data_IF_323173888379
#
_entry.id   IF_323173888379
#
_cell.length_a   1.000
_cell.length_b   1.000
_cell.length_c   1.000
_cell.angle_alpha   90.00
_cell.angle_beta   90.00
_cell.angle_gamma   90.00
#
_symmetry.space_group_name_H-M   'P 1'
#
loop_
_entity.id
_entity.type
_entity.pdbx_description
1 polymer ?
#
# COMPACT_ATOMS: atom_id res chain seq x y z
N UNK A 1 47.15 -48.32 50.76
CA UNK A 1 46.13 -47.97 51.33
C UNK A 1 45.30 -46.59 50.92
N UNK A 2 44.44 -46.07 50.86
CA UNK A 2 42.71 -46.78 50.38
C UNK A 2 42.30 -46.07 49.15
N UNK A 3 41.88 -46.92 48.05
CA UNK A 3 41.23 -46.64 47.19
C UNK A 3 39.82 -45.95 47.75
N UNK A 4 39.13 -44.83 47.53
CA UNK A 4 37.82 -44.81 48.00
C UNK A 4 37.24 -44.52 46.46
N UNK A 5 36.27 -45.95 46.36
CA UNK A 5 35.37 -45.81 45.38
C UNK A 5 34.03 -45.11 45.55
N UNK A 6 33.79 -43.76 44.79
CA UNK A 6 32.53 -42.99 44.31
C UNK A 6 32.22 -43.91 42.82
N UNK A 7 30.38 -44.01 43.66
CA UNK A 7 29.37 -44.66 42.52
C UNK A 7 29.28 -43.84 41.21
N UNK A 8 28.40 -44.62 40.33
CA UNK A 8 28.75 -44.15 38.71
C UNK A 8 26.99 -43.37 39.21
N UNK A 9 27.20 -42.34 38.29
CA UNK A 9 26.18 -41.32 38.47
C UNK A 9 24.67 -41.86 37.56
N UNK A 10 23.95 -42.05 38.20
CA UNK A 10 22.07 -42.58 37.40
C UNK A 10 22.23 -41.73 36.13
N UNK A 11 22.25 -42.67 35.35
CA UNK A 11 21.60 -42.23 34.00
C UNK A 11 20.20 -40.99 34.17
N UNK A 12 20.26 -40.00 33.32
CA UNK A 12 19.22 -39.54 33.98
C UNK A 12 17.72 -40.26 32.96
N UNK A 13 16.71 -40.64 33.89
CA UNK A 13 15.43 -41.01 33.14
C UNK A 13 14.93 -40.25 31.79
N UNK A 14 14.98 -41.56 30.88
CA UNK A 14 13.68 -40.78 29.78
C UNK A 14 12.47 -40.45 30.40
N UNK A 15 12.77 -39.16 30.09
CA UNK A 15 11.01 -38.23 30.50
C UNK A 15 10.23 -39.06 29.34
N UNK A 16 9.00 -39.65 29.03
CA UNK A 16 8.21 -40.09 29.10
C UNK A 16 7.72 -38.45 27.96
N UNK A 17 7.81 -38.11 26.74
CA UNK A 17 7.45 -37.16 25.71
C UNK A 17 6.12 -37.35 25.90
N UNK A 18 5.23 -36.49 26.40
CA UNK A 18 3.88 -36.60 25.87
C UNK A 18 4.09 -36.65 23.89
N UNK A 19 2.94 -37.43 23.61
CA UNK A 19 2.68 -37.36 22.51
C UNK A 19 2.21 -36.22 21.89
N UNK A 20 3.11 -35.46 21.08
CA UNK A 20 2.20 -34.19 20.48
C UNK A 20 1.61 -34.70 19.48
N UNK A 21 0.24 -34.36 19.99
CA UNK A 21 -0.76 -34.23 19.14
C UNK A 21 -0.43 -33.93 17.31
N UNK A 22 -0.03 -34.93 16.63
CA UNK A 22 0.26 -34.79 15.63
C UNK A 22 -1.39 -34.27 15.14
N UNK A 23 -1.62 -33.23 15.41
CA UNK A 23 -2.87 -32.37 14.46
C UNK A 23 -2.58 -32.77 13.32
N UNK A 24 -3.37 -33.18 11.90
CA UNK A 24 -3.39 -32.97 10.89
C UNK A 24 -3.11 -31.58 10.38
N UNK A 25 -1.47 -31.68 10.44
CA UNK A 25 -1.29 -30.33 10.13
C UNK A 25 -1.13 -29.67 8.90
N UNK A 26 -2.56 -29.58 8.56
CA UNK A 26 -2.88 -28.67 7.39
C UNK A 26 -2.03 -27.43 7.05
N UNK A 27 -1.60 -27.65 5.98
CA UNK A 27 -0.79 -26.69 5.33
C UNK A 27 -0.77 -25.53 5.53
N UNK A 28 0.00 -24.60 5.99
CA UNK A 28 -0.38 -23.06 6.40
C UNK A 28 -0.71 -22.67 4.79
N UNK A 29 -0.52 -23.06 3.75
CA UNK A 29 -0.72 -22.73 2.30
C UNK A 29 -1.91 -22.90 2.28
N UNK A 30 -2.60 -23.83 2.44
CA UNK A 30 -4.08 -24.55 1.89
C UNK A 30 -5.13 -23.63 2.71
N UNK A 31 -4.87 -23.35 4.06
CA UNK A 31 -5.51 -22.59 4.85
C UNK A 31 -5.53 -21.24 4.69
N UNK A 32 -4.81 -20.43 3.80
CA UNK A 32 -4.61 -19.41 3.19
C UNK A 32 -5.23 -19.47 1.65
N UNK A 33 -5.10 -20.44 1.03
CA UNK A 33 -5.81 -20.71 0.06
C UNK A 33 -7.18 -20.94 0.04
N UNK A 34 -7.60 -21.40 1.05
CA UNK A 34 -9.37 -21.37 1.25
C UNK A 34 -9.91 -20.17 2.01
N UNK A 35 -8.81 -19.45 2.37
CA UNK A 35 -9.34 -18.33 3.03
C UNK A 35 -9.37 -16.94 1.68
N UNK A 36 -8.58 -17.13 0.88
CA UNK A 36 -8.66 -16.35 -0.39
C UNK A 36 -9.77 -17.05 -1.29
N UNK A 37 -10.16 -18.32 -1.48
CA UNK A 37 -11.18 -18.41 -2.68
C UNK A 37 -12.62 -18.43 -1.98
N UNK A 38 -12.93 -18.37 -0.42
CA UNK A 38 -14.09 -17.65 -0.02
C UNK A 38 -14.54 -16.34 -0.22
N UNK A 39 -12.93 -15.24 0.41
CA UNK A 39 -13.00 -14.22 0.14
C UNK A 39 -13.75 -14.19 -1.32
N UNK A 40 -13.25 -14.36 -2.53
CA UNK A 40 -13.66 -14.56 -3.85
C UNK A 40 -15.02 -15.14 -4.17
N UNK A 41 -15.66 -15.96 -3.25
CA UNK A 41 -16.84 -16.25 -3.49
C UNK A 41 -17.52 -15.37 -3.08
N UNK A 42 -17.92 -15.00 -1.35
CA UNK A 42 -17.98 -13.53 -1.22
C UNK A 42 -18.49 -12.64 -1.85
N UNK A 43 -17.08 -12.53 -2.79
CA UNK A 43 -17.33 -10.80 -3.41
C UNK A 43 -18.07 -11.17 -4.97
N UNK A 44 -17.76 -12.61 -5.13
CA UNK A 44 -18.96 -13.17 -6.47
C UNK A 44 -20.55 -12.87 -6.36
N UNK A 45 -20.81 -13.30 -4.35
CA UNK A 45 -22.13 -13.61 -4.20
C UNK A 45 -22.40 -12.05 -3.88
N UNK A 46 -22.07 -11.18 -3.72
CA UNK A 46 -22.13 -9.44 -3.16
C UNK A 46 -22.45 -8.88 -4.62
N UNK A 47 -22.27 -9.31 -6.04
CA UNK A 47 -22.60 -8.66 -7.17
C UNK A 47 -21.88 -7.54 -7.78
N UNK A 48 -22.32 -7.19 -8.91
CA UNK A 48 -22.16 -5.94 -9.19
C UNK A 48 -22.02 -4.67 -8.81
N UNK A 49 -23.16 -3.90 -7.77
CA UNK A 49 -22.83 -3.26 -7.30
C UNK A 49 -21.85 -3.54 -5.78
N UNK A 50 -20.92 -2.37 -6.43
CA UNK A 50 -19.81 -2.45 -5.20
C UNK A 50 -19.62 -1.58 -4.11
N UNK A 51 -20.65 -0.04 -4.77
CA UNK A 51 -20.79 0.99 -4.10
C UNK A 51 -22.55 1.14 -3.37
N UNK A 52 -22.47 2.02 -2.29
CA UNK A 52 -23.78 1.50 -1.63
C UNK A 52 -24.58 0.37 -1.07
N UNK A 53 -23.50 -0.40 -1.07
CA UNK A 53 -24.43 -2.10 -0.69
C UNK A 53 -23.78 -2.26 0.99
N UNK A 54 -24.60 -2.80 1.52
CA UNK A 54 -24.22 -3.01 2.58
C UNK A 54 -23.09 -3.32 2.99
N UNK A 55 -22.26 -2.72 4.18
CA UNK A 55 -21.17 -3.24 4.56
C UNK A 55 -20.57 -3.93 5.31
N UNK A 56 -21.64 -4.92 5.74
CA UNK A 56 -21.23 -6.29 6.14
C UNK A 56 -21.05 -7.17 5.06
N UNK A 57 -20.61 -7.18 3.27
CA UNK A 57 -19.50 -7.78 2.83
C UNK A 57 -18.19 -8.05 2.85
N UNK A 58 -17.56 -6.66 2.67
CA UNK A 58 -16.68 -6.60 2.90
C UNK A 58 -16.16 -6.51 4.55
N UNK A 59 -17.02 -6.27 5.63
CA UNK A 59 -16.83 -7.33 6.80
C UNK A 59 -16.29 -8.79 6.99
N UNK A 60 -17.31 -9.05 6.47
CA UNK A 60 -17.58 -10.74 5.99
C UNK A 60 -16.24 -11.31 5.52
N UNK A 61 -15.90 -10.72 4.41
CA UNK A 61 -14.68 -10.38 3.56
C UNK A 61 -13.08 -10.40 4.57
N UNK A 62 -13.10 -9.51 5.51
CA UNK A 62 -12.56 -8.94 6.04
C UNK A 62 -11.99 -9.61 7.60
N UNK A 63 -13.32 -10.61 8.03
CA UNK A 63 -13.01 -11.78 9.06
C UNK A 63 -12.71 -12.75 8.35
N UNK A 64 -13.30 -13.59 7.16
CA UNK A 64 -12.42 -14.37 6.50
C UNK A 64 -10.81 -14.69 6.51
N UNK A 65 -10.53 -13.52 5.59
CA UNK A 65 -9.30 -13.15 5.35
C UNK A 65 -8.22 -12.74 6.53
N UNK A 66 -8.70 -12.30 7.64
CA UNK A 66 -8.48 -12.30 9.21
C UNK A 66 -8.34 -13.35 9.85
N UNK A 67 -9.46 -14.16 9.69
CA UNK A 67 -9.53 -15.67 10.51
C UNK A 67 -8.50 -16.78 9.81
N UNK A 68 -8.38 -17.01 8.34
CA UNK A 68 -6.91 -17.53 8.02
C UNK A 68 -5.68 -16.96 7.92
N UNK A 69 -5.55 -15.48 8.41
CA UNK A 69 -4.09 -14.85 8.65
C UNK A 69 -3.83 -15.57 10.17
N UNK A 70 -4.72 -15.22 10.90
CA UNK A 70 -4.61 -15.32 12.40
C UNK A 70 -4.33 -17.33 12.29
N UNK A 71 -5.06 -17.76 11.97
CA UNK A 71 -4.44 -19.56 12.02
C UNK A 71 -3.78 -19.61 11.59
N UNK A 72 -3.28 -19.05 10.40
CA UNK A 72 -1.39 -19.60 9.88
C UNK A 72 -0.28 -18.37 10.83
N UNK A 73 -0.72 -17.58 11.79
CA UNK A 73 0.22 -16.75 12.92
C UNK A 73 1.14 -17.60 13.35
N UNK A 74 1.14 -19.03 13.77
CA UNK A 74 1.96 -19.89 14.94
C UNK A 74 2.67 -20.22 13.85
N UNK A 75 2.62 -20.41 12.54
CA UNK A 75 3.76 -21.28 11.40
C UNK A 75 4.30 -20.21 10.66
N UNK A 76 3.94 -19.17 10.91
CA UNK A 76 4.45 -17.83 9.92
C UNK A 76 6.35 -17.63 9.44
N UNK A 77 6.82 -18.60 10.53
CA UNK A 77 7.91 -18.53 9.90
C UNK A 77 8.71 -19.31 9.40
N UNK A 78 7.59 -20.52 8.86
CA UNK A 78 6.84 -21.82 8.07
C UNK A 78 7.45 -21.27 6.30
N UNK A 79 6.07 -20.19 6.25
CA UNK A 79 5.42 -19.85 5.12
C UNK A 79 6.91 -19.19 4.22
N UNK A 80 7.14 -19.15 2.79
CA UNK A 80 8.03 -18.62 1.93
C UNK A 80 7.45 -18.25 0.66
N UNK A 81 8.35 -17.03 0.10
CA UNK A 81 8.24 -16.18 -0.61
C UNK A 81 7.43 -16.73 -1.40
N UNK A 82 7.47 -17.57 -2.74
CA UNK A 82 7.30 -18.14 -3.57
C UNK A 82 5.75 -18.32 -3.77
N UNK A 83 5.17 -19.19 -2.64
CA UNK A 83 4.26 -19.68 -2.34
C UNK A 83 3.23 -18.14 -1.99
N UNK A 84 3.59 -17.08 -1.64
CA UNK A 84 2.78 -15.96 -0.95
C UNK A 84 2.27 -15.30 -2.23
N UNK A 85 3.45 -14.97 -3.32
CA UNK A 85 3.12 -14.65 -4.60
C UNK A 85 2.40 -15.30 -5.32
N UNK A 86 2.65 -16.15 -5.46
CA UNK A 86 1.92 -17.29 -6.35
C UNK A 86 0.31 -17.21 -5.63
N UNK A 87 -0.13 -17.22 -4.69
CA UNK A 87 -1.10 -17.47 -3.99
C UNK A 87 -1.92 -15.64 -4.11
N UNK A 88 -1.05 -14.65 -3.74
CA UNK A 88 -1.68 -13.23 -3.92
C UNK A 88 -1.78 -12.61 -5.45
N UNK A 89 -0.92 -13.31 -6.52
CA UNK A 89 -1.17 -13.17 -7.65
C UNK A 89 -2.48 -13.61 -8.23
N UNK A 90 -2.50 -14.89 -7.86
CA UNK A 90 -3.52 -16.06 -8.39
C UNK A 90 -4.85 -15.13 -7.65
N UNK A 91 -4.74 -14.57 -6.46
CA UNK A 91 -6.15 -14.21 -5.54
C UNK A 91 -6.69 -12.90 -6.74
N UNK A 92 -5.34 -11.71 -6.91
CA UNK A 92 -6.02 -10.90 -7.47
C UNK A 92 -6.46 -10.71 -9.01
N UNK A 93 -5.77 -12.14 -9.76
CA UNK A 93 -6.26 -12.32 -10.80
C UNK A 93 -7.70 -12.62 -11.07
N UNK A 94 -8.17 -13.69 -10.01
CA UNK A 94 -9.72 -14.15 -9.73
C UNK A 94 -10.36 -13.01 -9.13
N UNK A 95 -10.15 -12.04 -8.25
CA UNK A 95 -11.00 -10.89 -7.84
C UNK A 95 -10.96 -10.00 -9.46
N UNK A 96 -10.43 -9.37 -10.06
CA UNK A 96 -10.25 -9.04 -11.63
C UNK A 96 -10.96 -9.52 -12.25
N UNK A 97 -11.01 -10.98 -12.76
CA UNK A 97 -12.08 -11.84 -13.37
C UNK A 97 -13.25 -12.12 -12.89
N UNK A 98 -13.44 -11.85 -11.91
CA UNK A 98 -15.30 -11.50 -11.09
C UNK A 98 -15.33 -10.29 -11.11
N UNK A 99 -14.66 -9.28 -11.06
CA UNK A 99 -15.03 -8.00 -11.13
C UNK A 99 -15.67 -7.44 -13.27
N UNK A 100 -14.75 -8.36 -13.86
CA UNK A 100 -14.35 -8.24 -15.31
C UNK A 100 -16.00 -9.04 -15.43
N UNK A 101 -16.54 -10.56 -15.00
CA UNK A 101 -17.42 -11.05 -15.14
C UNK A 101 -18.83 -10.41 -14.88
N UNK A 102 -18.90 -10.22 -13.81
CA UNK A 102 -20.19 -9.40 -13.19
C UNK A 102 -20.19 -8.38 -13.78
N UNK A 103 -19.43 -7.62 -14.29
CA UNK A 103 -19.44 -5.78 -15.12
C UNK A 103 -19.43 -4.91 -13.75
N UNK A 104 -18.42 -5.10 -12.68
CA UNK A 104 -18.36 -4.34 -11.60
C UNK A 104 -17.97 -3.07 -11.84
N UNK A 105 -18.25 -1.84 -11.49
CA UNK A 105 -17.88 -0.63 -11.99
C UNK A 105 -17.37 -0.49 -10.36
N UNK A 106 -15.50 0.11 -10.69
CA UNK A 106 -15.06 0.86 -9.99
C UNK A 106 -15.15 2.26 -9.59
N UNK A 107 -14.12 2.99 -8.92
CA UNK A 107 -14.38 4.53 -8.56
C UNK A 107 -14.60 5.00 -9.98
N UNK A 108 -15.35 6.39 -10.32
CA UNK A 108 -15.08 7.05 -11.54
C UNK A 108 -13.17 7.51 -12.00
N UNK A 109 -12.57 7.55 -11.02
CA UNK A 109 -11.19 7.61 -11.83
C UNK A 109 -10.81 6.80 -13.19
N UNK A 110 -10.31 5.62 -13.04
CA UNK A 110 -10.50 4.69 -13.99
C UNK A 110 -11.32 4.58 -15.07
N UNK A 111 -12.43 5.58 -15.27
CA UNK A 111 -13.72 4.92 -16.04
C UNK A 111 -13.69 6.63 -16.94
N UNK A 112 -13.52 7.02 -16.51
CA UNK A 112 -13.53 8.69 -16.96
C UNK A 112 -12.20 9.53 -16.46
N UNK A 113 -11.58 9.48 -15.71
CA UNK A 113 -10.68 10.64 -15.69
C UNK A 113 -9.23 10.23 -15.69
N UNK A 114 -8.83 8.76 -15.49
CA UNK A 114 -7.58 8.22 -16.10
C UNK A 114 -7.25 8.09 -17.28
N UNK A 115 -8.96 7.87 -18.18
CA UNK A 115 -8.75 7.94 -19.95
C UNK A 115 -8.93 8.98 -20.64
N UNK A 116 -9.64 9.74 -20.03
CA UNK A 116 -9.42 11.35 -20.79
C UNK A 116 -8.06 12.29 -20.39
N UNK A 117 -7.49 12.20 -19.09
CA UNK A 117 -5.82 12.47 -18.92
C UNK A 117 -4.85 11.86 -19.69
N UNK A 118 -5.37 10.27 -19.59
CA UNK A 118 -4.21 10.00 -20.80
C UNK A 118 -4.26 10.18 -22.42
N UNK A 119 -5.35 10.21 -22.43
CA UNK A 119 -5.49 10.88 -24.07
C UNK A 119 -4.83 11.99 -24.12
N UNK A 120 -5.37 13.06 -23.35
CA UNK A 120 -5.44 14.22 -23.94
C UNK A 120 -3.32 14.39 -23.86
N UNK A 121 -2.54 13.45 -23.14
CA UNK A 121 -1.00 13.41 -22.96
C UNK A 121 -0.51 12.66 -24.15
N UNK A 122 -1.43 11.35 -25.02
CA UNK A 122 -1.04 10.50 -26.01
C UNK A 122 -1.14 11.89 -27.21
N UNK A 123 -2.20 12.46 -27.42
CA UNK A 123 -2.28 13.49 -28.31
C UNK A 123 -1.25 14.98 -28.50
N UNK A 124 -0.51 14.63 -27.10
CA UNK A 124 0.52 15.87 -27.20
C UNK A 124 -0.14 17.32 -26.45
N UNK A 125 -1.01 17.06 -25.40
CA UNK A 125 -1.50 17.79 -24.63
C UNK A 125 -1.41 17.79 -22.75
N UNK A 126 -0.30 17.97 -22.52
CA UNK A 126 -0.55 17.99 -20.83
C UNK A 126 -1.94 18.69 -20.48
N UNK A 127 -2.76 17.67 -19.46
CA UNK A 127 -4.34 17.80 -18.93
C UNK A 127 -3.60 18.89 -17.70
N UNK A 128 -4.80 19.59 -17.62
CA UNK A 128 -4.57 20.34 -16.11
C UNK A 128 -5.34 19.30 -15.10
N UNK A 129 -4.27 18.66 -14.40
CA UNK A 129 -4.62 17.56 -13.88
C UNK A 129 -4.51 17.64 -12.39
N UNK A 130 -5.29 17.49 -11.12
CA UNK A 130 -4.29 17.05 -9.57
C UNK A 130 -3.56 16.28 -9.25
N UNK A 131 -3.29 16.01 -10.35
CA UNK A 131 -2.18 14.27 -10.32
C UNK A 131 -0.91 14.81 -11.26
N UNK A 132 0.19 14.62 -9.97
CA UNK A 132 1.73 14.63 -10.48
C UNK A 132 2.18 13.87 -11.57
N UNK A 133 2.39 14.64 -12.46
CA UNK A 133 3.08 14.18 -13.87
C UNK A 133 3.43 12.60 -14.12
N UNK A 134 3.89 12.14 -12.74
CA UNK A 134 4.12 10.27 -12.90
C UNK A 134 2.74 10.17 -13.06
N UNK A 135 1.74 10.20 -12.40
CA UNK A 135 0.73 9.75 -12.43
C UNK A 135 -0.46 9.94 -14.03
N UNK A 136 0.01 11.07 -14.26
CA UNK A 136 -0.78 11.05 -15.78
C UNK A 136 -0.36 10.06 -16.53
N UNK A 137 1.76 10.15 -16.65
CA UNK A 137 2.49 9.62 -17.47
C UNK A 137 1.98 7.82 -17.37
N UNK A 138 1.07 7.53 -16.00
CA UNK A 138 0.77 5.88 -15.69
C UNK A 138 -0.68 6.23 -16.81
N UNK A 139 -1.39 6.75 -16.12
CA UNK A 139 -2.86 7.33 -16.93
C UNK A 139 -2.76 6.97 -18.54
N UNK A 140 -1.67 7.67 -19.50
CA UNK A 140 -1.73 7.32 -20.54
C UNK A 140 -1.14 6.17 -21.09
N UNK A 141 -0.44 5.50 -20.23
CA UNK A 141 0.25 4.35 -20.25
C UNK A 141 -0.99 3.44 -20.46
N UNK A 142 -1.66 3.18 -19.31
CA UNK A 142 -2.94 2.42 -19.40
C UNK A 142 -4.23 2.90 -20.31
N UNK A 143 -3.74 4.06 -20.73
CA UNK A 143 -5.32 4.31 -21.31
C UNK A 143 -4.39 3.92 -23.12
N UNK A 144 -3.19 3.80 -23.49
CA UNK A 144 -2.77 2.94 -24.27
C UNK A 144 -2.49 1.58 -24.72
N UNK A 145 -2.63 0.97 -23.53
CA UNK A 145 -2.77 -0.50 -23.50
C UNK A 145 -3.94 -1.23 -23.42
N UNK A 146 -5.20 -0.20 -23.05
CA UNK A 146 -6.41 -0.50 -22.81
C UNK A 146 -7.41 -0.05 -24.09
N UNK A 147 -6.32 0.08 -25.25
CA UNK A 147 -7.17 0.76 -26.47
C UNK A 147 -8.00 2.45 -26.65
N UNK A 148 -7.72 3.06 -25.69
CA UNK A 148 -8.73 4.18 -25.18
C UNK A 148 -9.11 4.45 -24.08
N UNK A 149 -9.48 2.95 -23.44
CA UNK A 149 -9.73 3.09 -22.34
C UNK A 149 -8.57 2.00 -20.76
N UNK A 150 -8.51 2.96 -19.31
CA UNK A 150 -7.83 3.17 -18.55
C UNK A 150 -7.92 1.83 -17.43
N UNK A 151 -9.23 1.61 -17.60
CA UNK A 151 -9.79 0.42 -16.20
C UNK A 151 -9.52 -0.84 -16.41
N UNK A 152 -8.97 -1.43 -17.78
CA UNK A 152 -8.82 -2.78 -17.44
C UNK A 152 -7.38 -2.80 -17.50
N UNK A 153 -6.71 -2.36 -18.22
CA UNK A 153 -5.15 -2.39 -18.14
C UNK A 153 -4.78 -1.83 -16.52
N UNK A 154 -5.40 -0.44 -16.25
CA UNK A 154 -4.78 -0.35 -14.64
C UNK A 154 -4.64 -1.67 -13.59
N UNK A 155 -6.33 -2.37 -14.13
CA UNK A 155 -6.16 -3.68 -12.71
C UNK A 155 -5.08 -4.56 -13.02
N UNK A 156 -5.14 -4.88 -14.31
CA UNK A 156 -3.75 -5.60 -14.72
C UNK A 156 -2.35 -5.21 -14.14
N UNK A 157 -2.04 -3.78 -14.53
CA UNK A 157 -0.47 -3.45 -14.54
C UNK A 157 -0.19 -3.09 -13.11
N UNK A 158 -1.13 -3.21 -12.34
CA UNK A 158 -1.00 -3.02 -11.06
C UNK A 158 -0.45 -4.29 -10.58
N UNK A 159 -0.43 -5.84 -10.67
CA UNK A 159 -0.53 -6.75 -10.19
C UNK A 159 1.39 -7.20 -9.69
N UNK A 160 1.94 -6.81 -11.01
CA UNK A 160 3.68 -6.44 -10.66
C UNK A 160 3.98 -5.70 -9.70
N UNK A 161 3.29 -4.82 -9.42
CA UNK A 161 3.88 -3.47 -8.28
C UNK A 161 3.02 -4.27 -6.56
N UNK A 162 2.37 -4.91 -6.85
CA UNK A 162 1.49 -5.58 -5.89
C UNK A 162 3.01 -6.57 -5.35
N UNK A 163 2.75 -7.58 -6.47
CA UNK A 163 4.00 -8.69 -5.99
C UNK A 163 4.94 -7.93 -5.92
N UNK A 164 5.86 -6.85 -6.34
CA UNK A 164 7.04 -6.26 -5.74
C UNK A 164 7.15 -5.60 -4.37
N UNK A 165 5.75 -5.25 -3.82
CA UNK A 165 5.59 -4.66 -2.60
C UNK A 165 5.40 -5.74 -1.44
N UNK A 166 4.92 -6.75 -2.01
CA UNK A 166 5.31 -7.64 -0.90
C UNK A 166 6.52 -8.93 -0.62
N UNK A 167 7.13 -9.15 -2.24
CA UNK A 167 8.65 -9.09 -1.88
C UNK A 167 9.53 -7.94 -1.75
N UNK A 168 8.93 -7.33 -0.85
CA UNK A 168 9.42 -5.67 -0.62
C UNK A 168 9.29 -6.08 0.80
N UNK A 169 8.23 -6.14 1.44
CA UNK A 169 8.44 -6.86 3.31
C UNK A 169 8.85 -8.14 2.85
N UNK A 170 8.70 -9.23 2.26
CA UNK A 170 9.29 -10.29 2.77
C UNK A 170 10.90 -9.82 2.90
N UNK A 171 11.74 -9.54 2.36
CA UNK A 171 13.23 -8.78 2.03
C UNK A 171 13.65 -7.94 3.30
N UNK A 172 12.47 -7.24 4.17
CA UNK A 172 12.85 -7.39 5.42
C UNK A 172 13.54 -8.11 6.34
N UNK A 173 13.03 -9.46 6.32
CA UNK A 173 13.64 -10.61 6.65
C UNK A 173 13.69 -10.73 8.32
N UNK A 174 12.75 -9.90 8.89
CA UNK A 174 11.89 -10.39 10.07
C UNK A 174 11.51 -11.60 10.42
N UNK A 175 11.44 -12.03 11.81
CA UNK A 175 10.10 -12.93 12.17
C UNK A 175 8.59 -12.50 11.68
N UNK A 176 8.69 -11.25 11.73
CA UNK A 176 6.94 -11.12 11.12
C UNK A 176 7.00 -11.00 9.50
N UNK A 177 7.91 -10.74 8.90
CA UNK A 177 7.79 -10.18 7.49
C UNK A 177 6.78 -11.45 6.48
N UNK A 178 7.42 -12.42 7.13
CA UNK A 178 6.56 -13.48 5.96
C UNK A 178 5.08 -13.34 6.01
N UNK A 179 4.24 -13.04 7.47
CA UNK A 179 3.16 -12.96 7.79
C UNK A 179 2.51 -11.90 7.07
N UNK A 180 3.60 -10.77 7.36
CA UNK A 180 2.84 -9.31 6.58
C UNK A 180 2.82 -9.52 5.19
N UNK A 181 3.42 -10.20 4.80
CA UNK A 181 3.52 -10.31 3.29
C UNK A 181 2.64 -10.53 2.73
N UNK A 182 2.32 -11.96 3.26
CA UNK A 182 0.55 -12.95 3.46
C UNK A 182 -0.54 -11.67 3.32
N UNK A 183 -0.06 -10.86 4.53
CA UNK A 183 -1.10 -10.28 5.07
C UNK A 183 -2.08 -9.26 3.98
N UNK A 184 -0.98 -8.34 3.63
CA UNK A 184 -0.86 -7.55 2.70
C UNK A 184 -1.04 -8.12 1.05
N UNK A 185 -0.66 -9.74 0.76
CA UNK A 185 -0.89 -10.13 -0.82
C UNK A 185 -2.42 -10.58 -0.88
N UNK A 186 -3.23 -10.74 0.34
CA UNK A 186 -4.03 -11.68 0.64
C UNK A 186 -5.85 -10.78 1.24
N UNK A 187 -5.20 -9.48 1.84
CA UNK A 187 -6.54 -8.72 2.27
C UNK A 187 -7.13 -7.97 1.79
N UNK A 188 -8.34 -8.37 1.43
CA UNK A 188 -9.18 -7.94 0.49
C UNK A 188 -9.56 -6.44 0.38
N UNK A 189 -9.73 -5.42 1.55
CA UNK A 189 -9.98 -4.06 1.29
C UNK A 189 -8.22 -3.92 0.49
N UNK A 190 -7.68 -4.56 0.33
CA UNK A 190 -6.22 -3.89 -0.41
C UNK A 190 -7.11 -4.50 -2.04
N UNK A 191 -7.05 -5.21 -2.13
CA UNK A 191 -7.82 -5.94 -3.87
C UNK A 191 -8.63 -4.76 -4.43
N UNK A 192 -10.15 -4.61 -3.57
CA UNK A 192 -10.28 -3.12 -4.60
C UNK A 192 -9.92 -2.22 -4.45
N UNK A 193 -9.22 -1.62 -3.12
CA UNK A 193 -8.54 -0.51 -3.98
C UNK A 193 -7.10 -0.89 -5.03
N UNK A 194 -6.36 -1.50 -5.42
CA UNK A 194 -5.73 -2.15 -6.29
C UNK A 194 -5.97 -2.19 -7.49
N UNK A 195 -7.40 -3.20 -7.87
CA UNK A 195 -8.05 -2.95 -9.37
C UNK A 195 -8.21 -1.38 -9.86
N UNK A 196 -8.93 -0.72 -8.98
CA UNK A 196 -9.35 0.74 -9.23
C UNK A 196 -8.40 2.07 -9.10
N UNK A 197 -7.58 2.07 -8.83
CA UNK A 197 -6.33 3.20 -8.36
C UNK A 197 -5.25 2.64 -8.47
N UNK A 198 -4.09 3.85 -9.19
CA UNK A 198 -3.06 3.62 -9.32
C UNK A 198 -1.48 3.45 -7.94
N UNK A 199 -2.77 2.92 -6.87
CA UNK A 199 -2.19 3.53 -5.57
C UNK A 199 -0.69 2.45 -4.95
N UNK A 200 -0.62 1.66 -6.07
CA UNK A 200 0.31 0.23 -6.22
C UNK A 200 1.43 0.61 -6.00
N UNK A 201 1.55 1.89 -7.18
CA UNK A 201 2.69 2.30 -8.26
C UNK A 201 3.81 3.02 -6.56
N UNK A 202 3.08 3.51 -6.46
CA UNK A 202 3.68 4.92 -5.02
C UNK A 202 4.12 3.68 -4.04
N UNK A 203 3.14 2.78 -3.31
CA UNK A 203 2.89 1.99 -2.19
C UNK A 203 4.37 0.67 -2.91
N UNK A 204 4.58 0.21 -3.93
CA UNK A 204 5.41 -0.29 -4.16
C UNK A 204 6.99 0.07 -3.72
N UNK A 205 6.89 1.66 -4.75
CA UNK A 205 8.50 2.12 -4.26
C UNK A 205 8.02 2.43 -3.29
N UNK A 206 7.48 3.19 -2.08
CA UNK A 206 7.68 3.00 -0.85
C UNK A 206 8.19 2.13 0.26
N UNK A 207 7.92 1.04 0.24
CA UNK A 207 8.37 -0.53 0.31
C UNK A 207 9.68 -0.66 0.03
N UNK A 208 10.12 -0.33 -1.20
CA UNK A 208 11.51 -0.90 -1.95
C UNK A 208 12.08 0.66 -1.50
N UNK A 209 11.92 1.73 -1.37
CA UNK A 209 12.85 2.55 -1.16
C UNK A 209 12.80 2.48 0.05
N UNK A 210 12.18 1.96 1.13
CA UNK A 210 12.50 2.16 2.57
C UNK A 210 13.34 0.79 2.78
N UNK A 211 13.10 -0.17 1.63
CA UNK A 211 13.76 -1.51 2.03
C UNK A 211 15.41 -1.50 1.86
N UNK A 212 15.70 -0.28 0.75
CA UNK A 212 17.31 -0.33 0.25
C UNK A 212 17.52 0.69 1.30
N UNK A 213 17.32 1.86 1.77
CA UNK A 213 17.09 2.77 3.00
C UNK A 213 17.68 1.54 3.93
N UNK A 214 16.77 0.55 4.37
CA UNK A 214 17.37 -0.03 5.53
C UNK A 214 18.76 -0.92 5.03
N UNK A 215 18.85 -0.62 3.80
CA UNK A 215 20.25 -2.08 3.59
C UNK A 215 21.67 -0.51 2.99
N UNK A 216 20.96 0.61 3.56
CA UNK A 216 22.34 1.75 3.31
C UNK A 216 22.52 1.80 1.63
N UNK A 217 21.46 1.48 0.71
CA UNK A 217 21.51 2.28 -0.40
C UNK A 217 20.74 3.46 -0.60
N UNK A 218 21.67 3.77 0.12
CA UNK A 218 20.66 5.54 -0.08
C UNK A 218 20.52 6.33 -1.35
N UNK A 219 21.46 6.18 -2.26
CA UNK A 219 20.87 6.77 -3.38
C UNK A 219 19.88 6.34 -4.57
N UNK A 220 20.06 4.90 -4.28
CA UNK A 220 18.62 3.83 -4.98
C UNK A 220 17.36 4.02 -4.26
N UNK A 221 17.27 4.44 -2.67
CA UNK A 221 16.51 4.19 -1.87
C UNK A 221 15.77 5.80 -2.10
N UNK A 222 16.75 7.40 -2.21
CA UNK A 222 16.69 7.77 -2.73
C UNK A 222 15.52 8.28 -4.40
N UNK A 223 15.98 7.41 -5.12
CA UNK A 223 15.41 7.55 -6.44
C UNK A 223 14.59 6.54 -6.35
N UNK A 224 14.11 5.46 -6.16
CA UNK A 224 13.04 4.65 -6.03
C UNK A 224 12.00 5.77 -5.00
N UNK A 225 11.79 6.37 -4.25
CA UNK A 225 11.02 7.09 -2.91
C UNK A 225 11.02 8.42 -4.38
N UNK A 226 11.34 8.85 -5.31
CA UNK A 226 11.67 9.81 -6.04
C UNK A 226 10.51 9.41 -7.09
N UNK A 227 10.63 8.47 -7.71
CA UNK A 227 9.54 7.67 -8.91
C UNK A 227 8.86 7.63 -8.33
N UNK A 228 8.12 7.01 -6.76
CA UNK A 228 6.71 7.11 -6.28
C UNK A 228 6.27 8.26 -5.79
N UNK A 229 7.25 9.68 -5.67
CA UNK A 229 6.88 10.83 -5.27
C UNK A 229 6.68 11.25 -6.23
N UNK A 230 6.60 11.28 -7.97
CA UNK A 230 6.06 11.28 -9.00
C UNK A 230 4.92 10.57 -9.40
N UNK A 231 4.55 9.95 -9.04
CA UNK A 231 2.95 9.14 -9.03
C UNK A 231 2.05 9.66 -7.79
N UNK A 232 2.77 9.87 -6.72
CA UNK A 232 1.46 10.35 -5.86
C UNK A 232 2.56 10.81 -4.42
N UNK A 233 2.47 11.92 -4.12
CA UNK A 233 3.24 12.54 -2.73
C UNK A 233 3.85 11.38 -1.59
N UNK A 234 2.80 10.61 -0.78
CA UNK A 234 3.52 9.90 -0.05
C UNK A 234 5.04 9.54 0.02
N UNK A 235 5.77 8.76 -1.03
CA UNK A 235 6.78 8.67 -0.87
C UNK A 235 7.74 9.55 -0.57
N UNK A 236 7.38 11.27 -0.64
CA UNK A 236 8.46 12.22 -0.42
C UNK A 236 8.85 12.67 0.56
N UNK A 237 7.55 11.97 1.97
CA UNK A 237 7.31 12.49 3.08
C UNK A 237 8.21 11.26 3.78
N UNK A 238 8.24 10.02 3.40
CA UNK A 238 9.52 8.88 4.04
C UNK A 238 10.76 9.47 3.28
N UNK A 239 11.04 10.26 2.38
CA UNK A 239 12.60 10.00 2.38
C UNK A 239 12.81 12.03 3.02
N UNK A 240 11.76 12.23 3.19
CA UNK A 240 12.14 13.31 4.29
C UNK A 240 12.69 12.92 5.48
N UNK A 241 11.45 12.31 6.12
CA UNK A 241 11.87 11.49 7.56
C UNK A 241 13.57 11.10 7.14
N UNK A 242 13.16 10.10 6.03
CA UNK A 242 14.70 9.56 6.05
C UNK A 242 16.03 10.55 6.13
N UNK A 243 16.13 11.44 5.34
CA UNK A 243 17.02 12.64 5.72
C UNK A 243 17.21 13.20 7.01
N UNK A 244 16.09 13.68 7.87
CA UNK A 244 15.89 14.14 8.73
C UNK A 244 16.72 13.33 9.79
N UNK A 245 16.42 11.97 9.69
CA UNK A 245 16.97 10.99 10.56
C UNK A 245 18.37 10.81 10.82
N UNK A 246 18.86 10.67 9.27
CA UNK A 246 20.25 10.83 8.60
C UNK A 246 21.21 11.99 9.41
N UNK A 247 21.05 13.25 9.57
CA UNK A 247 21.01 14.27 9.53
C UNK A 247 21.20 14.54 10.82
N UNK A 248 20.27 14.12 11.49
CA UNK A 248 20.55 14.49 13.25
C UNK A 248 21.35 12.91 13.48
N UNK A 249 21.55 12.67 12.89
CA UNK A 249 23.16 11.23 13.42
C UNK A 249 23.99 11.55 12.45
N UNK A 250 24.21 12.86 12.39
CA UNK A 250 25.37 13.33 11.57
C UNK A 250 25.78 12.75 10.78
N UNK A 251 25.08 11.63 9.67
CA UNK A 251 25.62 11.39 8.94
C UNK A 251 24.97 11.76 7.49
N UNK A 252 26.28 12.60 7.04
CA UNK A 252 25.83 14.32 5.89
C UNK A 252 25.53 13.62 4.46
N UNK A 253 26.99 13.20 4.54
CA UNK A 253 26.83 12.18 3.12
C UNK A 253 25.83 10.54 2.77
N UNK A 254 25.25 10.06 3.46
CA UNK A 254 24.43 9.23 3.47
C UNK A 254 23.13 10.40 2.92
N UNK A 255 22.66 11.38 3.50
CA UNK A 255 21.60 12.44 3.63
C UNK A 255 21.58 12.85 2.10
N UNK A 256 22.80 13.19 2.17
CA UNK A 256 23.13 13.63 0.52
C UNK A 256 22.96 12.86 -0.54
N UNK A 257 23.51 11.60 -0.51
CA UNK A 257 22.96 10.59 -1.21
C UNK A 257 21.82 10.61 -1.49
N UNK A 258 20.58 10.36 -1.00
CA UNK A 258 19.55 10.02 -0.51
C UNK A 258 18.79 10.97 -0.92
N UNK A 259 18.69 12.11 -0.98
CA UNK A 259 18.30 13.65 -1.68
C UNK A 259 18.52 13.74 -2.52
N UNK A 260 20.01 13.87 -3.84
CA UNK A 260 20.26 13.73 -5.08
C UNK A 260 19.80 12.28 -6.05
N UNK A 261 19.53 11.19 -5.27
CA UNK A 261 18.65 9.82 -5.69
C UNK A 261 17.50 10.53 -5.80
N UNK A 262 16.69 10.92 -4.85
CA UNK A 262 15.12 11.72 -4.74
C UNK A 262 14.76 12.86 -6.21
N UNK A 263 15.97 13.55 -5.78
CA UNK A 263 15.89 14.93 -7.14
C UNK A 263 15.76 14.41 -8.58
N UNK A 264 16.61 13.11 -8.60
CA UNK A 264 16.52 12.59 -10.20
C UNK A 264 15.42 12.83 -10.83
N UNK A 265 14.56 11.66 -10.58
CA UNK A 265 13.37 11.67 -10.89
C UNK A 265 12.08 12.87 -11.03
N UNK A 266 12.31 13.37 -10.05
CA UNK A 266 11.24 14.18 -9.48
C UNK A 266 11.68 15.80 -10.41
N UNK A 267 12.62 16.16 -10.85
CA UNK A 267 13.63 17.12 -11.61
C UNK A 267 12.82 16.20 -12.66
N UNK A 268 13.25 14.98 -13.35
CA UNK A 268 13.15 15.08 -14.68
C UNK A 268 11.70 14.37 -14.91
N UNK A 269 10.71 14.54 -14.53
CA UNK A 269 9.22 14.16 -14.61
C UNK A 269 8.85 15.89 -14.55
N UNK A 270 8.96 16.66 -13.78
CA UNK A 270 8.40 18.12 -13.60
C UNK A 270 9.18 19.18 -14.10
N UNK A 271 10.76 19.29 -14.41
CA UNK A 271 11.07 20.39 -15.56
C UNK A 271 10.38 20.18 -16.66
N UNK A 272 10.19 18.97 -17.45
CA UNK A 272 10.01 18.95 -18.73
C UNK A 272 8.04 19.59 -18.71
N UNK A 273 7.57 19.29 -17.90
CA UNK A 273 6.01 20.21 -17.92
C UNK A 273 6.43 21.50 -17.50
N UNK A 274 7.28 21.86 -16.80
CA UNK A 274 7.29 23.29 -15.80
C UNK A 274 7.71 24.26 -17.32
N UNK A 275 8.74 23.46 -17.93
CA UNK A 275 8.56 24.36 -19.42
C UNK A 275 7.72 24.14 -20.52
N UNK A 276 7.00 23.14 -20.65
CA UNK A 276 5.57 23.02 -21.43
C UNK A 276 4.56 23.57 -21.37
N UNK A 277 4.30 23.83 -20.22
CA UNK A 277 2.79 24.39 -19.02
C UNK A 277 2.50 24.51 -17.81
N UNK A 278 3.87 25.51 -17.53
CA UNK A 278 3.86 25.74 -15.83
C UNK A 278 2.40 25.99 -15.20
N UNK A 279 1.14 26.60 -15.76
CA UNK A 279 -0.23 26.68 -15.18
C UNK A 279 -0.47 25.04 -14.82
N UNK A 280 -0.57 23.97 -15.96
CA UNK A 280 -1.02 22.52 -15.67
C UNK A 280 -0.21 22.06 -14.78
N UNK A 281 1.20 22.01 -14.84
CA UNK A 281 2.15 21.60 -13.52
C UNK A 281 1.18 22.08 -11.79
N UNK A 282 1.46 23.44 -12.06
CA UNK A 282 0.61 24.13 -10.80
C UNK A 282 -0.64 23.78 -10.30
N UNK A 283 -1.77 23.37 -11.43
CA UNK A 283 -3.17 22.56 -10.91
C UNK A 283 -2.77 20.70 -10.16
N UNK A 284 -2.13 20.73 -10.27
CA UNK A 284 -2.20 19.50 -9.43
C UNK A 284 -1.92 19.96 -7.64
N UNK A 285 -1.48 21.40 -7.05
CA UNK A 285 -1.52 21.52 -6.19
C UNK A 285 -2.62 22.66 -6.02
N UNK A 286 -2.86 23.68 -7.18
CA UNK A 286 -4.08 24.47 -6.65
C UNK A 286 -5.77 23.45 -6.56
N UNK A 287 -5.80 22.93 -7.40
CA UNK A 287 -6.66 21.97 -7.02
C UNK A 287 -6.68 21.16 -5.96
N UNK A 288 -6.04 20.38 -5.09
CA UNK A 288 -5.62 19.82 -3.83
C UNK A 288 -5.83 20.64 -2.81
N UNK A 289 -5.59 22.06 -3.21
CA UNK A 289 -5.95 23.00 -2.33
C UNK A 289 -6.89 23.85 -2.14
N UNK A 290 -7.78 23.43 -3.09
CA UNK A 290 -8.70 23.13 -2.98
C UNK A 290 -9.96 22.40 -2.47
N UNK A 291 -9.42 21.74 -2.15
CA UNK A 291 -10.45 20.26 -1.60
C UNK A 291 -11.19 20.68 -0.13
N UNK A 292 -11.96 20.31 -0.23
CA UNK A 292 -12.66 20.63 1.49
C UNK A 292 -12.90 19.09 2.04
N UNK A 293 -13.37 19.11 3.52
CA UNK A 293 -13.00 17.31 3.72
C UNK A 293 -14.47 16.48 3.00
N UNK A 294 -13.92 15.50 2.70
CA UNK A 294 -14.64 14.56 1.90
C UNK A 294 -15.21 13.21 3.11
N UNK A 295 -15.73 12.68 2.24
CA UNK A 295 -16.66 11.31 3.20
C UNK A 295 -14.91 10.17 3.33
N UNK A 296 -13.78 10.58 2.57
CA UNK A 296 -13.08 9.79 2.75
C UNK A 296 -11.84 10.08 3.61
N UNK A 297 -11.99 11.71 3.85
CA UNK A 297 -11.35 12.04 5.44
C UNK A 297 -11.43 11.81 6.95
N UNK A 298 -10.02 11.20 7.21
CA UNK A 298 -10.04 10.95 8.29
C UNK A 298 -10.95 11.41 9.30
N UNK A 299 -11.24 12.88 9.64
CA UNK A 299 -12.24 13.70 10.33
C UNK A 299 -13.69 13.61 9.84
N UNK A 300 -13.66 12.87 8.64
CA UNK A 300 -15.08 13.09 8.63
C UNK A 300 -16.10 12.19 9.45
N UNK A 301 -15.75 10.80 9.52
CA UNK A 301 -16.25 9.87 10.69
C UNK A 301 -16.75 10.45 12.06
N UNK A 302 -16.00 11.48 12.95
CA UNK A 302 -16.47 12.23 13.65
C UNK A 302 -17.03 13.37 13.59
N UNK A 303 -16.97 14.05 12.45
CA UNK A 303 -17.98 15.30 12.37
C UNK A 303 -19.26 14.41 11.72
N UNK A 304 -19.39 13.48 10.85
CA UNK A 304 -20.75 12.44 10.77
C UNK A 304 -21.39 11.95 12.03
N UNK A 305 -20.81 11.93 12.78
CA UNK A 305 -21.41 11.00 14.11
C UNK A 305 -21.75 11.99 14.89
N UNK A 306 -20.91 12.89 15.16
CA UNK A 306 -21.39 14.09 16.22
C UNK A 306 -22.45 15.41 15.60
N UNK A 307 -22.17 15.91 14.37
CA UNK A 307 -22.62 16.88 13.41
C UNK A 307 -24.01 16.78 12.61
N UNK A 308 -23.80 15.01 12.23
CA UNK A 308 -24.84 14.76 11.40
C UNK A 308 -24.26 15.22 10.21
N UNK A 309 -22.96 15.29 9.90
CA UNK A 309 -22.16 15.67 8.10
C UNK A 309 -22.78 14.99 7.01
N UNK A 310 -23.71 15.27 6.42
CA UNK A 310 -23.87 14.47 4.73
C UNK A 310 -22.63 14.44 4.08
N UNK A 311 -22.22 13.31 3.16
CA UNK A 311 -21.20 13.38 2.14
C UNK A 311 -21.77 14.16 1.01
N UNK A 312 -21.24 14.69 0.05
CA UNK A 312 -21.67 14.93 -1.36
C UNK A 312 -22.37 13.79 -2.01
N UNK A 313 -22.82 14.91 -3.49
CA UNK A 313 -23.56 13.73 -4.09
C UNK A 313 -22.41 12.10 -4.25
N UNK A 314 -20.99 12.31 -4.57
CA UNK A 314 -20.23 11.18 -4.01
C UNK A 314 -19.62 11.31 -2.94
N UNK A 315 -18.85 10.27 -2.59
CA UNK A 315 -18.45 10.35 -1.26
C UNK A 315 -16.86 11.14 -1.53
N UNK A 316 -16.20 11.31 -2.41
CA UNK A 316 -15.27 12.21 -3.07
C UNK A 316 -15.46 13.55 -3.46
N UNK A 317 -16.96 13.89 -3.21
CA UNK A 317 -17.23 15.45 -3.12
C UNK A 317 -17.15 16.42 -2.01
N UNK A 318 -16.91 17.19 -1.68
CA UNK A 318 -17.25 18.22 -0.51
C UNK A 318 -17.88 17.83 0.00
N UNK A 319 -17.97 16.98 1.88
CA UNK A 319 -19.31 17.16 2.41
C UNK A 319 -19.14 18.89 2.83
N UNK A 320 -21.13 18.95 2.99
CA UNK A 320 -21.25 20.17 3.61
C UNK A 320 -20.69 20.61 5.30
N UNK A 321 -19.48 21.09 5.52
CA UNK A 321 -19.08 21.53 6.61
C UNK A 321 -18.73 22.87 6.46
N UNK A 322 -18.86 23.60 7.89
CA UNK A 322 -18.15 24.93 7.95
C UNK A 322 -17.02 25.27 7.28
N UNK A 323 -16.33 26.29 7.68
CA UNK A 323 -14.94 26.74 6.74
C UNK A 323 -14.17 26.11 8.10
N UNK A 324 -14.59 26.18 9.34
CA UNK A 324 -13.56 26.30 10.14
C UNK A 324 -13.37 24.71 10.53
N UNK A 325 -14.35 23.98 10.24
CA UNK A 325 -13.90 22.42 10.31
C UNK A 325 -13.27 22.35 9.24
N UNK A 326 -13.26 22.63 8.09
CA UNK A 326 -11.91 22.80 7.01
C UNK A 326 -11.11 22.91 7.28
N UNK A 327 -10.91 24.11 8.28
CA UNK A 327 -9.48 24.83 8.25
C UNK A 327 -8.74 24.22 9.38
N UNK A 328 -9.70 23.40 10.67
CA UNK A 328 -9.44 22.25 11.42
C UNK A 328 -8.68 21.43 10.98
N UNK A 329 -9.65 20.38 10.27
CA UNK A 329 -8.77 19.55 9.38
C UNK A 329 -7.45 19.00 8.66
N UNK A 330 -6.91 20.27 7.74
CA UNK A 330 -6.01 20.87 7.34
C UNK A 330 -4.88 21.18 8.82
N UNK A 331 -5.05 21.81 9.54
CA UNK A 331 -4.28 21.65 11.01
C UNK A 331 -4.28 20.38 11.84
N UNK A 332 -5.18 19.66 12.04
CA UNK A 332 -5.20 17.93 12.58
C UNK A 332 -3.76 17.48 11.62
N UNK A 333 -3.87 17.44 10.18
CA UNK A 333 -3.29 17.03 9.24
C UNK A 333 -1.99 17.44 9.29
N UNK A 334 -1.90 18.77 9.63
CA UNK A 334 -0.20 19.12 9.26
C UNK A 334 0.55 18.67 10.51
N UNK A 335 -0.23 19.07 11.78
CA UNK A 335 0.23 18.67 13.00
C UNK A 335 0.31 17.44 13.13
N UNK A 336 -0.59 15.77 12.64
CA UNK A 336 -0.26 14.70 12.56
C UNK A 336 0.83 14.39 11.82
N UNK A 337 1.03 15.14 10.40
CA UNK A 337 2.22 14.81 9.44
C UNK A 337 3.35 15.17 10.28
N UNK A 338 3.50 15.90 11.01
CA UNK A 338 4.41 16.75 11.42
C UNK A 338 5.29 15.98 12.80
N UNK A 339 4.04 15.59 13.61
CA UNK A 339 4.61 14.04 15.07
C UNK A 339 5.03 13.08 14.12
N UNK A 340 4.50 12.61 13.59
CA UNK A 340 4.88 11.30 12.45
C UNK A 340 6.10 11.48 12.00
N UNK A 341 6.34 12.87 11.38
CA UNK A 341 7.72 13.13 10.86
C UNK A 341 8.74 13.15 11.79
N UNK A 342 8.63 13.72 13.01
CA UNK A 342 9.54 13.87 14.64
C UNK A 342 9.75 13.02 15.07
N UNK A 343 9.27 12.05 15.18
CA UNK A 343 8.94 10.53 15.77
C UNK A 343 9.88 9.82 14.99
N UNK A 344 9.85 9.71 13.35
CA UNK A 344 10.79 9.12 12.56
C UNK A 344 12.17 9.26 13.00
N UNK A 345 12.17 11.03 12.85
CA UNK A 345 13.66 11.67 12.77
C UNK A 345 13.91 11.46 14.29
N UNK A 346 13.45 11.19 15.31
CA UNK A 346 13.76 10.91 16.58
C UNK A 346 14.19 9.78 16.84
N UNK A 347 13.55 8.58 16.31
CA UNK A 347 13.79 7.05 16.24
C UNK A 347 14.87 6.45 16.48
N UNK A 348 15.32 6.33 17.67
CA UNK A 348 16.75 5.45 17.99
C UNK A 348 16.71 3.91 17.25
N UNK A 349 17.63 3.75 16.50
CA UNK A 349 17.86 2.17 16.65
C UNK A 349 18.95 1.45 17.60
N UNK A 350 18.05 0.71 18.30
CA UNK A 350 19.01 -0.26 19.46
C UNK A 350 19.97 -0.98 18.68
N UNK A 351 21.32 -0.47 18.62
CA UNK A 351 22.41 -1.27 18.01
C UNK A 351 22.89 -2.70 18.44
#
# INVERSE_FOLDING_TARGET
MQTGVTRPLKAPSQERGFPRRRRLATSPYTILAIGAGLVLVLEYLRGSATFNTSPAWPIVEALVAGAALLAVWPSRTELRLAPILILGGAFQLGWIAIHLHLGVHGDHDPNGLYSAQGEALLHGEYPHSEYPPGAVALFALDTWLGGGTARTANAFLMIPFQLLCVAGIWALRTQWTPWLSAFVALWPSNAFFWEFRFDLVPTAALVIGLLLGHRERWLASGFVLGLGAIAKWTPAFACLALVLWLLRRRRVRPAELQLLGFAVPVLAANLPVLLWDKSALLAAYSTQNARTVTAESFVYLPLHLFWNVSPGHWYFQGADVPTAANSAAIWLQIVAVGAVLAMAALARTHA
#
